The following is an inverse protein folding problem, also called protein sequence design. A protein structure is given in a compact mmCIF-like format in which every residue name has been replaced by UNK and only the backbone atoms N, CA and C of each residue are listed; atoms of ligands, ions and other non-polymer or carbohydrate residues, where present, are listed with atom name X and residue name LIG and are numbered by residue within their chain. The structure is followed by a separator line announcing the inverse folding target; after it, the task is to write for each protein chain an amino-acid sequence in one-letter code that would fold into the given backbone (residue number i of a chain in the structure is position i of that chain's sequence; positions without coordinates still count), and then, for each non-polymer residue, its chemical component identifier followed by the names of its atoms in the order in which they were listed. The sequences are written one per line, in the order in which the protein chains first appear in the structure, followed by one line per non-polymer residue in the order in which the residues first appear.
data_IF_006695068114
#
_entry.id   IF_006695068114
#
_cell.length_a   1.000
_cell.length_b   1.000
_cell.length_c   1.000
_cell.angle_alpha   90.00
_cell.angle_beta   90.00
_cell.angle_gamma   90.00
#
_symmetry.space_group_name_H-M   'P 1'
#
loop_
_entity.id
_entity.type
_entity.pdbx_description
1 polymer ?
#
# COMPACT_ATOMS: atom_id res chain seq x y z
N UNK A 1 25.66 12.62 -27.53
CA UNK A 1 24.33 12.54 -26.45
C UNK A 1 24.40 12.23 -25.40
N UNK A 2 23.52 12.65 -24.46
CA UNK A 2 23.23 12.62 -22.78
C UNK A 2 22.88 10.88 -22.88
N UNK A 3 23.57 10.08 -21.67
CA UNK A 3 22.88 8.81 -21.24
C UNK A 3 20.91 9.15 -20.92
N UNK A 4 20.76 7.97 -20.86
CA UNK A 4 19.40 8.30 -20.33
C UNK A 4 19.30 8.53 -19.22
N UNK A 5 19.64 8.14 -18.15
CA UNK A 5 20.23 8.33 -16.91
C UNK A 5 20.09 9.54 -16.06
N UNK A 6 20.37 10.31 -17.65
CA UNK A 6 20.97 11.70 -17.03
C UNK A 6 19.89 12.74 -17.72
N UNK A 7 18.34 12.34 -18.04
CA UNK A 7 17.37 13.35 -18.86
C UNK A 7 16.59 12.96 -17.37
N UNK A 8 15.78 14.45 -16.92
CA UNK A 8 15.38 14.70 -15.83
C UNK A 8 14.14 14.19 -15.94
N UNK A 9 13.43 13.90 -17.17
CA UNK A 9 12.22 12.96 -17.10
C UNK A 9 12.08 11.41 -17.05
N UNK A 10 13.55 10.68 -17.76
CA UNK A 10 13.66 9.48 -16.70
C UNK A 10 13.93 9.13 -15.73
N UNK A 11 14.88 10.20 -14.77
CA UNK A 11 15.12 10.22 -13.56
C UNK A 11 13.80 10.94 -12.51
N UNK A 12 12.88 11.44 -13.11
CA UNK A 12 12.03 11.50 -12.17
C UNK A 12 10.81 10.32 -12.12
N UNK A 13 10.47 9.17 -13.27
CA UNK A 13 10.00 8.27 -13.78
C UNK A 13 11.10 6.67 -12.90
N UNK A 14 12.12 7.07 -12.46
CA UNK A 14 12.81 5.92 -11.67
C UNK A 14 12.34 6.45 -10.93
N UNK A 15 12.66 7.53 -10.03
CA UNK A 15 12.21 8.11 -8.72
C UNK A 15 11.02 7.82 -8.02
N UNK A 16 9.79 8.54 -9.11
CA UNK A 16 8.75 7.43 -8.79
C UNK A 16 8.91 5.58 -8.62
N UNK A 17 9.25 5.07 -9.39
CA UNK A 17 8.93 3.78 -8.97
C UNK A 17 10.45 3.19 -7.64
N UNK A 18 10.97 3.55 -7.55
CA UNK A 18 12.13 3.55 -6.40
C UNK A 18 11.03 4.02 -5.20
N UNK A 19 10.46 5.29 -4.91
CA UNK A 19 9.44 5.23 -3.75
C UNK A 19 8.77 4.74 -4.09
N UNK A 20 7.77 4.18 -5.15
CA UNK A 20 6.91 3.21 -4.78
C UNK A 20 7.31 1.36 -4.37
N UNK A 21 8.58 1.18 -4.63
CA UNK A 21 9.14 0.12 -4.15
C UNK A 21 9.43 0.08 -2.41
N UNK A 22 10.22 1.49 -2.11
CA UNK A 22 10.67 1.66 -0.73
C UNK A 22 9.32 1.87 0.17
N UNK A 23 8.06 2.27 -0.40
CA UNK A 23 6.73 2.14 0.73
C UNK A 23 6.54 1.06 0.60
N UNK A 24 6.76 0.25 -0.30
CA UNK A 24 6.23 -0.90 -0.56
C UNK A 24 7.01 -2.43 0.37
N UNK A 25 7.95 -2.03 0.74
CA UNK A 25 8.95 -2.93 1.33
C UNK A 25 9.32 -2.69 2.52
N UNK A 26 8.79 -1.21 3.39
CA UNK A 26 8.35 -1.01 4.44
C UNK A 26 7.20 -1.42 4.91
N UNK A 27 5.93 -1.46 3.95
CA UNK A 27 5.18 -1.72 4.37
C UNK A 27 5.07 -3.22 5.03
N UNK A 28 5.64 -4.24 3.58
CA UNK A 28 5.51 -5.41 4.14
C UNK A 28 6.35 -6.13 5.32
N UNK A 29 7.56 -5.38 5.31
CA UNK A 29 8.74 -5.37 6.53
C UNK A 29 7.75 -5.18 7.92
N UNK A 30 6.96 -4.31 8.29
CA UNK A 30 5.89 -3.49 9.56
C UNK A 30 5.16 -4.80 9.65
N UNK A 31 4.17 -5.39 8.70
CA UNK A 31 3.07 -6.45 8.60
C UNK A 31 4.48 -7.85 9.21
N UNK A 32 5.44 -8.06 8.56
CA UNK A 32 5.96 -9.36 9.05
C UNK A 32 7.34 -9.21 10.75
N UNK A 33 7.34 -8.00 11.11
CA UNK A 33 7.30 -7.79 12.18
C UNK A 33 6.34 -7.75 13.80
N UNK A 34 5.36 -7.41 12.90
CA UNK A 34 3.69 -7.37 13.63
C UNK A 34 3.44 -8.75 13.77
N UNK A 35 3.55 -9.41 12.29
CA UNK A 35 3.30 -11.30 12.74
C UNK A 35 4.01 -11.88 13.38
N UNK A 36 5.41 -11.89 13.43
CA UNK A 36 6.93 -12.15 14.28
C UNK A 36 6.62 -11.95 15.29
N UNK A 37 5.83 -10.75 16.17
CA UNK A 37 5.54 -10.40 17.70
C UNK A 37 4.57 -11.55 18.02
N UNK A 38 3.11 -11.27 17.05
CA UNK A 38 2.05 -11.98 17.29
C UNK A 38 2.50 -13.91 17.60
N UNK A 39 3.13 -14.33 16.54
CA UNK A 39 4.12 -15.86 16.75
C UNK A 39 4.61 -15.84 17.80
N UNK A 40 5.36 -14.80 18.19
CA UNK A 40 6.41 -15.10 19.62
C UNK A 40 5.13 -14.87 20.76
N UNK A 41 3.61 -14.57 20.73
CA UNK A 41 3.61 -14.31 22.16
C UNK A 41 3.70 -13.07 22.91
N UNK A 42 4.62 -12.21 21.77
CA UNK A 42 4.91 -10.64 22.45
C UNK A 42 3.85 -9.70 21.66
N UNK A 43 3.15 -10.01 21.23
CA UNK A 43 2.25 -8.72 20.37
C UNK A 43 1.39 -8.27 21.49
N UNK A 44 0.61 -7.17 21.60
CA UNK A 44 -0.08 -5.87 22.29
C UNK A 44 -1.16 -6.43 21.64
N UNK A 45 -2.46 -6.38 22.19
CA UNK A 45 -4.06 -6.06 21.54
C UNK A 45 -3.96 -4.74 20.35
N UNK A 46 -3.24 -3.54 20.61
CA UNK A 46 -3.26 -2.74 19.33
C UNK A 46 -2.24 -3.59 18.46
N UNK A 47 -1.32 -4.38 18.69
CA UNK A 47 -0.01 -4.65 17.78
C UNK A 47 -1.26 -5.78 16.98
N UNK A 48 -1.81 -6.97 17.27
CA UNK A 48 -2.57 -7.36 16.82
C UNK A 48 -3.78 -7.07 15.69
N UNK A 49 -4.24 -5.95 16.70
CA UNK A 49 -5.19 -5.50 15.48
C UNK A 49 -4.51 -4.50 14.40
N UNK A 50 -3.79 -4.09 14.65
CA UNK A 50 -3.00 -3.19 13.02
C UNK A 50 -2.83 -4.03 11.87
N UNK A 51 -1.89 -5.32 12.83
CA UNK A 51 -1.64 -6.77 12.04
C UNK A 51 -2.86 -7.06 11.07
N UNK A 52 -3.91 -7.18 11.56
CA UNK A 52 -5.12 -7.53 11.06
C UNK A 52 -5.68 -7.25 9.65
N UNK A 53 -5.41 -5.41 9.82
CA UNK A 53 -5.78 -3.98 9.59
C UNK A 53 -5.11 -4.45 8.15
N UNK A 54 -3.56 -3.88 8.45
CA UNK A 54 -2.50 -3.89 7.49
C UNK A 54 -1.93 -5.14 6.30
N UNK A 55 -2.48 -6.26 6.77
CA UNK A 55 -1.96 -7.92 5.74
C UNK A 55 -2.90 -7.36 4.33
N UNK A 56 -4.21 -7.05 4.76
CA UNK A 56 -5.36 -7.29 3.18
C UNK A 56 -4.79 -5.97 2.67
N UNK A 57 -4.87 -4.40 3.33
CA UNK A 57 -4.54 -3.04 2.96
C UNK A 57 -2.51 -3.63 1.96
N UNK A 58 -1.54 -4.46 2.59
CA UNK A 58 -0.35 -4.44 2.25
C UNK A 58 -0.16 -5.59 0.97
N UNK A 59 -1.19 -6.58 1.01
CA UNK A 59 -1.36 -7.72 -0.04
C UNK A 59 -1.85 -6.73 -1.42
N UNK A 60 -2.84 -5.80 -1.21
CA UNK A 60 -3.80 -5.46 -2.29
C UNK A 60 -2.62 -4.14 -2.90
N UNK A 61 -2.45 -3.55 -1.90
CA UNK A 61 -1.83 -2.41 -2.64
C UNK A 61 -0.40 -3.06 -3.13
N UNK A 62 0.91 -3.50 -2.75
CA UNK A 62 1.85 -4.41 -3.23
C UNK A 62 1.89 -4.66 -4.51
N UNK A 63 1.12 -6.08 -4.32
CA UNK A 63 0.47 -6.66 -5.80
C UNK A 63 0.50 -5.22 -6.58
N UNK A 64 -0.59 -4.14 -6.59
CA UNK A 64 -0.98 -3.39 -7.83
C UNK A 64 0.14 -2.40 -8.12
N UNK A 65 1.25 -1.91 -6.92
CA UNK A 65 2.46 -1.71 -7.37
C UNK A 65 3.51 -1.90 -8.07
N UNK A 66 3.46 -3.41 -7.61
CA UNK A 66 4.30 -4.40 -8.74
C UNK A 66 3.99 -4.46 -10.13
N UNK A 67 2.69 -4.48 -10.46
CA UNK A 67 2.42 -4.48 -12.01
C UNK A 67 2.47 -3.37 -12.60
N UNK A 68 2.27 -2.29 -11.76
CA UNK A 68 2.77 -0.79 -12.69
C UNK A 68 4.14 -0.69 -12.77
N UNK A 69 5.02 -1.03 -11.53
CA UNK A 69 6.49 -0.59 -11.73
C UNK A 69 6.86 -1.42 -12.31
N UNK A 70 6.56 -3.20 -12.84
CA UNK A 70 7.07 -3.85 -13.64
C UNK A 70 7.01 -3.06 -15.05
N UNK A 71 5.67 -2.46 -15.28
CA UNK A 71 4.83 -1.86 -16.79
C UNK A 71 6.08 -0.91 -17.01
N UNK A 72 6.01 0.18 -16.14
CA UNK A 72 7.00 1.26 -16.44
C UNK A 72 8.59 0.99 -16.61
N UNK A 73 8.93 -0.54 -15.67
CA UNK A 73 10.50 -0.61 -16.16
C UNK A 73 10.35 -0.69 -17.63
N UNK A 74 9.62 -1.76 -17.93
CA UNK A 74 9.55 -1.83 -19.56
C UNK A 74 9.89 -0.82 -20.29
N UNK A 75 8.89 -0.02 -20.31
CA UNK A 75 8.89 1.61 -21.31
C UNK A 75 9.71 2.29 -20.90
N UNK A 76 10.88 2.22 -19.51
CA UNK A 76 12.14 2.77 -19.38
C UNK A 76 13.14 1.93 -20.62
N UNK A 77 12.93 0.98 -20.73
CA UNK A 77 14.04 0.13 -21.28
C UNK A 77 13.75 0.41 -23.22
N UNK A 78 12.59 0.90 -23.50
CA UNK A 78 12.09 1.07 -24.63
C UNK A 78 11.58 0.27 -25.28
N UNK A 79 12.45 -0.56 -26.76
CA UNK A 79 12.26 -1.60 -27.39
C UNK A 79 12.90 -2.88 -26.58
N UNK A 80 13.84 -2.45 -25.86
CA UNK A 80 14.54 -3.58 -25.68
C UNK A 80 13.61 -4.26 -24.09
N UNK A 81 12.46 -3.41 -23.13
CA UNK A 81 11.71 -3.88 -22.69
C UNK A 81 10.42 -4.62 -23.37
N UNK A 82 9.94 -4.86 -24.22
CA UNK A 82 9.31 -5.74 -25.13
C UNK A 82 9.91 -6.75 -25.67
N UNK A 83 10.97 -6.92 -26.08
CA UNK A 83 11.42 -8.52 -26.70
C UNK A 83 11.68 -9.29 -25.63
N UNK A 84 11.49 -10.80 -26.10
CA UNK A 84 11.48 -12.07 -24.79
C UNK A 84 12.60 -12.12 -24.32
N UNK A 85 14.14 -12.05 -24.71
CA UNK A 85 14.68 -12.05 -24.55
C UNK A 85 15.84 -11.49 -23.31
N UNK A 86 15.15 -10.33 -23.27
CA UNK A 86 15.83 -9.92 -22.37
C UNK A 86 15.09 -9.90 -20.99
N UNK A 87 14.26 -11.05 -20.52
CA UNK A 87 13.09 -11.00 -19.59
C UNK A 87 12.37 -10.53 -18.68
N UNK A 88 12.58 -9.38 -19.13
CA UNK A 88 11.25 -7.96 -18.99
C UNK A 88 9.93 -8.55 -19.15
N UNK A 89 9.77 -8.80 -20.05
CA UNK A 89 8.26 -9.21 -20.04
C UNK A 89 7.68 -10.16 -19.16
N UNK A 90 8.62 -11.49 -19.17
CA UNK A 90 8.35 -12.35 -17.97
C UNK A 90 7.97 -11.92 -16.90
N UNK A 91 8.93 -11.00 -16.45
CA UNK A 91 8.75 -10.45 -14.72
C UNK A 91 6.97 -9.61 -15.25
N UNK A 92 7.13 -8.95 -15.82
CA UNK A 92 5.76 -7.96 -15.81
C UNK A 92 3.97 -8.83 -15.67
N UNK A 93 4.84 -10.13 -16.56
CA UNK A 93 3.57 -10.86 -16.84
C UNK A 93 3.61 -11.92 -14.84
N UNK A 94 4.58 -12.10 -14.70
CA UNK A 94 4.83 -12.74 -13.12
C UNK A 94 4.12 -12.03 -12.24
N UNK A 95 4.68 -10.33 -12.43
CA UNK A 95 3.80 -9.61 -11.22
C UNK A 95 2.09 -9.79 -11.69
N UNK A 96 1.36 -10.15 -12.98
CA UNK A 96 0.24 -10.02 -12.88
C UNK A 96 -0.78 -11.13 -12.16
N UNK A 97 0.16 -12.04 -11.75
CA UNK A 97 -0.47 -13.39 -10.71
C UNK A 97 -0.79 -13.00 -9.27
N UNK A 98 0.18 -11.65 -9.11
CA UNK A 98 0.30 -11.19 -7.67
C UNK A 98 -1.14 -10.52 -6.79
N UNK A 99 -1.75 -9.53 -8.00
CA UNK A 99 -3.35 -9.28 -7.55
C UNK A 99 -4.31 -10.51 -7.83
N UNK A 100 -3.96 -11.10 -7.92
CA UNK A 100 -5.00 -12.56 -8.10
C UNK A 100 -5.05 -13.85 -7.68
N UNK A 101 -3.81 -14.41 -7.34
CA UNK A 101 -3.90 -15.15 -6.30
C UNK A 101 -4.20 -15.14 -4.58
N UNK A 102 -4.39 -15.81 -3.83
CA UNK A 102 -4.76 -15.71 -2.35
C UNK A 102 -5.43 -13.99 -2.31
N UNK A 103 -6.59 -14.28 -3.06
CA UNK A 103 -7.51 -12.91 -2.73
C UNK A 103 -6.87 -12.19 -4.21
N UNK A 104 -8.35 -11.49 -4.89
CA UNK A 104 -7.95 -10.46 -5.90
C UNK A 104 -8.24 -9.51 -4.87
N UNK A 105 -8.37 -7.68 -5.67
CA UNK A 105 -8.04 -6.65 -5.24
C UNK A 105 -9.56 -5.74 -4.25
N UNK A 106 -10.44 -7.11 -4.94
CA UNK A 106 -12.24 -6.63 -4.37
C UNK A 106 -12.49 -7.57 -2.93
N UNK A 107 -11.72 -8.79 -3.07
CA UNK A 107 -12.48 -9.56 -1.90
C UNK A 107 -10.70 -9.27 -0.91
N UNK A 108 -10.13 -8.31 -1.10
CA UNK A 108 -9.46 -7.96 -0.19
C UNK A 108 -9.72 -7.00 0.64
N UNK A 109 -10.51 -6.01 -0.35
CA UNK A 109 -11.18 -4.51 -0.04
C UNK A 109 -12.05 -4.93 1.14
N UNK A 110 -12.90 -5.54 0.40
CA UNK A 110 -14.00 -6.44 1.39
C UNK A 110 -13.55 -7.00 2.90
N UNK A 111 -12.14 -7.94 2.42
CA UNK A 111 -11.76 -8.32 4.02
C UNK A 111 -11.34 -7.11 4.90
N UNK A 112 -10.75 -5.99 4.36
CA UNK A 112 -10.36 -4.89 5.00
C UNK A 112 -11.70 -4.28 5.83
N UNK A 113 -12.51 -4.51 5.03
CA UNK A 113 -14.26 -4.08 6.21
C UNK A 113 -14.17 -4.94 7.00
N UNK A 114 -14.06 -5.97 6.94
CA UNK A 114 -14.37 -7.12 7.95
C UNK A 114 -13.38 -6.82 9.17
N UNK A 115 -12.44 -6.52 9.00
CA UNK A 115 -10.91 -6.29 9.66
C UNK A 115 -11.27 -4.64 10.35
N UNK A 116 -11.92 -3.70 9.91
CA UNK A 116 -12.61 -2.48 10.70
C UNK A 116 -13.39 -2.96 11.82
N UNK A 117 -14.03 -3.60 11.07
CA UNK A 117 -15.13 -4.00 12.05
C UNK A 117 -14.93 -4.72 13.47
N UNK A 118 -14.36 -5.66 13.27
CA UNK A 118 -13.11 -6.69 14.29
C UNK A 118 -12.23 -5.70 14.83
N UNK A 119 -11.84 -4.55 14.37
CA UNK A 119 -10.71 -3.90 15.14
C UNK A 119 -10.98 -2.80 15.78
N UNK A 120 -12.90 -2.34 16.00
CA UNK A 120 -13.11 -0.75 15.85
C UNK A 120 -12.91 0.23 15.36
N UNK A 121 -12.39 -0.07 13.97
CA UNK A 121 -12.57 0.79 13.08
C UNK A 121 -10.54 1.08 12.58
N UNK A 122 -10.22 2.56 12.38
CA UNK A 122 -8.94 2.87 11.92
C UNK A 122 -8.10 3.34 13.40
N UNK A 123 -8.47 3.05 14.32
CA UNK A 123 -7.53 3.87 15.16
C UNK A 123 -6.45 2.64 16.07
N UNK A 124 -6.07 1.82 15.15
CA UNK A 124 -4.74 1.28 15.88
C UNK A 124 -3.78 1.19 14.44
N UNK A 125 -4.70 1.50 13.39
CA UNK A 125 -3.50 2.56 12.35
C UNK A 125 -3.42 4.27 12.98
N UNK A 126 -4.31 4.71 13.47
CA UNK A 126 -3.53 6.41 13.73
C UNK A 126 -2.94 5.95 15.32
N UNK A 127 -2.88 4.81 15.77
CA UNK A 127 -2.32 4.77 17.05
C UNK A 127 -0.84 4.45 16.29
N UNK A 128 -0.67 3.66 14.99
CA UNK A 128 0.75 3.40 14.20
C UNK A 128 1.65 4.49 13.63
N UNK A 129 0.18 5.38 12.79
CA UNK A 129 0.39 7.06 12.42
C UNK A 129 1.18 7.27 13.73
N UNK A 130 0.66 8.10 14.73
CA UNK A 130 1.42 9.13 15.79
C UNK A 130 2.67 8.08 16.29
N UNK A 131 2.86 7.02 16.64
CA UNK A 131 4.09 6.56 17.03
C UNK A 131 5.10 6.68 15.44
N UNK A 132 4.61 6.63 14.17
CA UNK A 132 5.70 7.02 13.45
C UNK A 132 6.37 8.30 13.20
N UNK A 133 5.22 9.30 13.39
CA UNK A 133 5.56 10.45 13.68
C UNK A 133 5.75 11.39 14.81
N UNK A 134 6.09 10.10 16.28
CA UNK A 134 7.17 10.91 17.18
C UNK A 134 8.49 10.86 16.60
N UNK A 135 8.75 12.13 17.51
CA UNK A 135 10.62 12.46 17.15
C UNK A 135 11.04 13.01 16.03
N UNK A 136 9.93 12.67 14.76
CA UNK A 136 10.42 13.34 13.59
C UNK A 136 10.45 14.53 13.54
N UNK A 137 11.33 15.74 13.47
CA UNK A 137 11.97 16.70 13.13
C UNK A 137 11.96 17.75 11.95
N UNK A 138 12.59 16.67 11.18
CA UNK A 138 12.79 17.21 9.80
C UNK A 138 11.89 18.21 8.79
N UNK A 139 12.48 19.32 8.47
CA UNK A 139 11.29 20.33 7.86
C UNK A 139 10.85 19.38 6.97
N UNK A 140 11.73 18.66 5.87
CA UNK A 140 11.18 18.44 4.99
C UNK A 140 10.30 16.71 5.01
N UNK A 141 10.03 16.63 6.26
CA UNK A 141 8.83 15.37 6.03
C UNK A 141 7.88 16.30 6.77
N UNK A 142 7.86 17.50 7.21
CA UNK A 142 6.63 18.16 7.05
C UNK A 142 5.33 18.21 6.42
N UNK A 143 5.57 18.73 4.99
CA UNK A 143 4.33 18.33 4.04
C UNK A 143 3.89 17.07 3.95
N UNK A 144 4.92 16.05 3.62
CA UNK A 144 4.21 14.50 3.35
C UNK A 144 3.41 13.87 4.54
N UNK A 145 3.76 14.77 6.05
CA UNK A 145 3.23 14.17 7.51
C UNK A 145 1.71 14.97 7.25
N UNK A 146 1.49 15.61 7.02
CA UNK A 146 0.36 16.64 6.78
C UNK A 146 -0.59 15.84 5.91
N UNK A 147 -0.13 15.63 4.63
CA UNK A 147 -0.56 14.91 3.69
C UNK A 147 -1.15 13.60 4.30
N UNK A 148 -0.18 12.42 4.46
CA UNK A 148 -0.48 11.34 5.39
C UNK A 148 -1.82 11.63 6.60
N UNK A 149 -1.82 12.82 7.70
CA UNK A 149 -2.70 12.75 8.54
C UNK A 149 -3.84 13.34 7.96
N UNK A 150 -4.09 14.27 6.76
CA UNK A 150 -5.43 14.97 5.90
C UNK A 150 -6.33 13.24 5.86
N UNK A 151 -5.43 12.53 4.80
CA UNK A 151 -5.49 10.98 3.90
C UNK A 151 -6.30 9.99 5.12
N UNK A 152 -5.60 10.17 6.67
CA UNK A 152 -6.20 9.39 7.47
C UNK A 152 -7.48 10.12 8.21
N UNK A 153 -7.41 11.00 8.15
CA UNK A 153 -8.74 11.70 9.01
C UNK A 153 -9.81 11.79 7.80
N UNK A 154 -9.73 12.27 6.37
CA UNK A 154 -10.97 11.94 5.72
C UNK A 154 -11.40 10.09 5.40
N UNK A 155 -10.56 9.64 5.55
CA UNK A 155 -10.50 7.91 5.47
C UNK A 155 -11.69 7.76 6.73
N UNK A 156 -11.39 8.20 7.80
CA UNK A 156 -12.18 7.71 9.42
C UNK A 156 -13.82 8.80 8.99
N UNK A 157 -13.77 10.20 8.53
CA UNK A 157 -14.63 10.77 7.99
C UNK A 157 -15.91 9.96 7.35
N UNK A 158 -15.26 9.70 6.21
CA UNK A 158 -15.96 8.74 5.06
C UNK A 158 -16.76 7.35 5.99
N UNK A 159 -15.49 6.65 6.31
CA UNK A 159 -16.31 5.28 7.25
C UNK A 159 -17.42 5.67 8.53
N UNK A 160 -17.10 7.09 9.00
CA UNK A 160 -18.07 7.23 10.13
C UNK A 160 -19.28 7.75 9.30
N UNK A 161 -19.32 8.67 8.11
CA UNK A 161 -20.29 8.53 7.14
C UNK A 161 -21.31 7.47 6.23
N UNK A 162 -20.37 6.46 5.94
CA UNK A 162 -21.07 5.31 5.36
C UNK A 162 -21.87 4.26 6.34
N UNK A 163 -21.33 4.28 7.15
CA UNK A 163 -21.95 3.69 8.57
C UNK A 163 -23.11 4.09 8.96
N UNK A 164 -23.15 5.42 9.39
CA UNK A 164 -24.18 6.01 9.64
C UNK A 164 -25.74 6.31 8.32
N UNK A 165 -25.08 5.90 7.56
CA UNK A 165 -26.40 5.82 6.30
C UNK A 165 -26.87 4.41 5.96
N UNK A 166 -26.45 3.44 7.11
CA UNK A 166 -26.75 1.94 7.09
C UNK A 166 -27.23 1.31 5.93
N UNK A 167 -25.95 1.65 5.06
CA UNK A 167 -26.11 1.37 3.77
C UNK A 167 -24.63 0.12 3.53
N UNK A 168 -25.06 -1.57 3.49
CA UNK A 168 -23.95 -2.30 3.66
C UNK A 168 -23.55 -2.10 1.77
N UNK A 169 -24.43 -2.38 0.93
CA UNK A 169 -24.16 -1.82 -0.66
C UNK A 169 -23.38 -0.14 -0.71
N UNK A 170 -23.32 0.82 -0.17
CA UNK A 170 -22.90 1.96 -0.52
C UNK A 170 -21.35 1.03 0.50
N UNK A 171 -20.93 0.85 1.56
CA UNK A 171 -19.94 0.05 1.98
C UNK A 171 -18.96 -0.23 1.34
N UNK A 172 -19.52 -1.68 0.78
CA UNK A 172 -19.33 -3.04 -0.36
C UNK A 172 -18.81 -1.89 -2.05
N UNK A 173 -19.63 -1.41 -2.15
CA UNK A 173 -19.22 -0.84 -3.74
C UNK A 173 -17.92 0.47 -3.50
N UNK A 174 -17.82 0.78 -2.44
CA UNK A 174 -17.19 1.86 -1.66
C UNK A 174 -15.35 1.04 -1.39
N UNK A 175 -15.50 -0.09 -1.10
CA UNK A 175 -14.56 -0.82 -0.48
C UNK A 175 -13.14 -1.14 -0.87
N UNK A 176 -13.11 -0.66 -2.56
CA UNK A 176 -11.90 -0.91 -3.45
C UNK A 176 -11.37 0.21 -3.11
N UNK A 177 -11.79 1.59 -3.81
CA UNK A 177 -11.65 3.32 -3.28
C UNK A 177 -10.99 3.21 -2.04
N UNK A 178 -11.67 2.78 -0.93
CA UNK A 178 -11.37 3.07 0.58
C UNK A 178 -10.04 2.27 0.38
N UNK A 179 -9.83 1.56 0.07
CA UNK A 179 -8.57 0.34 0.69
C UNK A 179 -7.35 0.83 -0.33
N UNK A 180 -7.44 1.77 -1.23
CA UNK A 180 -6.34 2.59 -1.50
C UNK A 180 -5.90 3.81 -1.22
#
# INVERSE_FOLDING_TARGET
GKKLIDQPLHQDTLAQMQSTYEGAFHLSFRVAELLGRDEADTATDTDQALLRLLTPVAKLLTAKQCVWVTSEAMEAFGGAGYVEDTGLPQLHRDAQVLPIWEGTTNVLALDLLRALERTGGLAPLRAEFERCMDGLSAPRLIPPMKQAAQALQQAQEWLHKAQSEDSTDTLQGSARRFAY
#
